data_IF_489864077012
#
_entry.id   IF_489864077012
#
_cell.length_a   1.000
_cell.length_b   1.000
_cell.length_c   1.000
_cell.angle_alpha   90.00
_cell.angle_beta   90.00
_cell.angle_gamma   90.00
#
_symmetry.space_group_name_H-M   'P 1'
#
loop_
_entity.id
_entity.type
_entity.pdbx_description
1 polymer ?
#
# COMPACT_ATOMS: atom_id res chain seq x y z
N UNK A 1 16.21 44.63 51.77
CA UNK A 1 15.96 43.17 51.97
C UNK A 1 15.14 42.05 50.99
N UNK A 2 14.43 43.25 50.88
CA UNK A 2 12.98 42.12 50.01
C UNK A 2 13.48 42.03 48.36
N UNK A 3 13.99 42.56 47.92
CA UNK A 3 14.89 42.26 46.23
C UNK A 3 15.15 40.54 46.10
N UNK A 4 16.08 40.55 47.30
CA UNK A 4 17.23 39.40 46.87
C UNK A 4 16.69 38.17 47.00
N UNK A 5 15.25 38.43 48.25
CA UNK A 5 14.46 37.40 48.90
C UNK A 5 13.83 36.70 47.57
N UNK A 6 12.92 37.19 46.71
CA UNK A 6 12.38 37.40 45.53
C UNK A 6 12.79 36.78 44.48
N UNK A 7 14.28 36.92 44.06
CA UNK A 7 14.93 36.78 43.12
C UNK A 7 15.21 35.50 43.25
N UNK A 8 15.84 34.87 44.61
CA UNK A 8 16.14 33.44 44.81
C UNK A 8 14.37 32.60 45.28
N UNK A 9 13.49 32.85 45.37
CA UNK A 9 12.46 32.27 45.55
C UNK A 9 11.52 32.51 43.93
N UNK A 10 11.97 32.99 43.06
CA UNK A 10 11.59 32.69 41.81
C UNK A 10 12.73 31.66 41.00
N UNK A 11 14.35 31.93 41.46
CA UNK A 11 14.71 30.75 40.89
C UNK A 11 14.83 29.75 41.46
N UNK A 12 14.34 29.41 42.89
CA UNK A 12 13.69 28.29 43.18
C UNK A 12 12.80 27.59 42.82
N UNK A 13 11.77 28.35 42.38
CA UNK A 13 10.14 27.96 41.53
C UNK A 13 10.38 27.34 40.04
N UNK A 14 11.43 28.16 39.23
CA UNK A 14 12.39 27.95 37.81
C UNK A 14 12.82 26.58 38.37
N UNK A 15 13.79 26.06 38.44
CA UNK A 15 14.32 25.00 39.23
C UNK A 15 13.49 23.53 39.39
N UNK A 16 12.42 23.70 40.12
CA UNK A 16 11.38 22.53 40.38
C UNK A 16 10.43 22.22 39.19
N UNK A 17 9.92 23.67 38.06
CA UNK A 17 9.40 23.39 36.98
C UNK A 17 10.33 22.40 36.05
N UNK A 18 11.31 22.20 36.48
CA UNK A 18 12.57 21.20 35.46
C UNK A 18 12.21 19.86 36.06
N UNK A 19 11.24 19.33 37.23
CA UNK A 19 11.73 17.98 37.32
C UNK A 19 10.60 17.31 36.34
N UNK A 20 10.47 17.80 35.09
CA UNK A 20 9.35 16.64 34.49
C UNK A 20 10.33 15.33 34.18
N UNK A 21 9.74 14.49 34.58
CA UNK A 21 10.30 13.13 34.35
C UNK A 21 10.10 12.65 33.08
N UNK A 22 11.24 11.61 32.30
CA UNK A 22 11.37 11.58 31.14
C UNK A 22 10.38 10.76 30.09
N UNK A 23 9.64 11.39 28.98
CA UNK A 23 8.67 10.25 28.82
C UNK A 23 8.11 9.09 29.07
N UNK A 24 7.19 8.57 29.19
CA UNK A 24 6.78 6.96 29.74
C UNK A 24 7.46 6.24 28.75
N UNK A 25 8.08 5.07 29.07
CA UNK A 25 8.53 4.13 28.72
C UNK A 25 7.86 3.06 27.78
N UNK A 26 7.46 3.25 26.35
CA UNK A 26 6.27 2.25 26.24
C UNK A 26 6.92 0.94 25.67
N UNK A 27 7.07 -0.22 26.20
CA UNK A 27 7.70 -1.37 25.66
C UNK A 27 7.05 -1.57 24.49
N UNK A 28 8.33 -2.01 23.43
CA UNK A 28 7.74 -2.47 22.24
C UNK A 28 8.87 -3.71 21.69
N UNK A 29 8.78 -4.47 22.71
CA UNK A 29 9.32 -5.81 22.21
C UNK A 29 8.99 -6.51 20.87
N UNK A 30 10.27 -6.93 20.30
CA UNK A 30 10.59 -7.90 18.85
C UNK A 30 9.50 -8.73 18.86
N UNK A 31 8.51 -8.90 17.73
CA UNK A 31 7.73 -9.94 18.10
C UNK A 31 8.38 -11.64 17.65
N UNK A 32 8.30 -12.33 18.48
CA UNK A 32 8.85 -13.56 18.18
C UNK A 32 8.58 -14.50 17.41
N UNK A 33 8.94 -14.62 16.23
CA UNK A 33 9.28 -15.60 15.12
C UNK A 33 8.91 -16.83 15.11
N UNK A 34 9.06 -18.21 14.36
CA UNK A 34 9.28 -19.18 14.38
C UNK A 34 10.84 -19.11 13.46
N UNK A 35 11.89 -20.21 13.84
CA UNK A 35 12.44 -20.07 13.17
C UNK A 35 12.47 -20.77 11.33
N UNK A 36 11.63 -21.21 11.03
CA UNK A 36 10.78 -21.89 10.14
C UNK A 36 9.74 -22.07 9.72
N UNK A 37 9.15 -21.44 7.88
CA UNK A 37 7.96 -22.08 7.51
C UNK A 37 7.62 -23.95 8.08
N UNK A 38 6.05 -23.64 8.65
CA UNK A 38 5.66 -25.07 8.50
C UNK A 38 5.76 -25.91 7.14
N UNK A 39 5.41 -25.58 6.21
CA UNK A 39 4.90 -25.44 4.88
C UNK A 39 6.08 -25.05 4.07
N UNK A 40 7.35 -24.75 4.55
CA UNK A 40 8.44 -24.25 3.82
C UNK A 40 9.32 -25.24 3.39
N UNK A 41 10.19 -25.70 2.19
CA UNK A 41 10.69 -26.59 1.42
C UNK A 41 11.84 -26.52 2.69
N UNK A 42 12.20 -27.50 2.94
CA UNK A 42 13.27 -28.22 3.86
C UNK A 42 14.36 -27.80 3.36
N UNK A 43 15.38 -28.20 2.00
CA UNK A 43 16.38 -27.56 1.31
C UNK A 43 15.96 -26.47 0.71
N UNK A 44 17.42 -25.57 1.13
CA UNK A 44 17.71 -24.33 0.27
C UNK A 44 18.32 -24.61 -1.32
N UNK A 45 17.02 -24.68 -2.30
CA UNK A 45 16.86 -24.57 -3.59
C UNK A 45 17.45 -23.21 -4.03
N UNK A 46 18.10 -22.95 -4.98
CA UNK A 46 18.65 -21.40 -5.17
C UNK A 46 18.33 -21.29 -6.67
N UNK A 47 16.84 -21.16 -6.63
CA UNK A 47 15.06 -21.11 -7.56
C UNK A 47 15.64 -18.81 -6.82
N UNK A 48 15.39 -18.71 -7.98
CA UNK A 48 15.70 -17.11 -7.95
C UNK A 48 14.13 -17.07 -7.31
N UNK A 49 14.05 -16.08 -6.72
CA UNK A 49 12.26 -15.22 -6.04
C UNK A 49 11.68 -14.68 -7.62
N UNK A 50 12.15 -13.79 -8.52
CA UNK A 50 11.73 -13.84 -9.30
C UNK A 50 10.85 -14.63 -10.67
N UNK A 51 11.44 -15.97 -10.50
CA UNK A 51 11.14 -17.00 -11.22
C UNK A 51 9.80 -17.64 -10.87
N UNK A 52 9.04 -17.10 -9.81
CA UNK A 52 8.11 -17.19 -9.18
C UNK A 52 6.98 -16.28 -10.54
N UNK A 53 7.02 -15.71 -10.90
CA UNK A 53 6.42 -14.74 -11.80
C UNK A 53 6.30 -14.84 -12.76
N UNK A 54 5.30 -14.94 -14.10
CA UNK A 54 5.57 -15.65 -15.43
C UNK A 54 6.56 -14.49 -16.29
N UNK A 55 7.87 -13.74 -15.77
CA UNK A 55 8.75 -13.10 -16.28
C UNK A 55 9.25 -13.18 -17.40
N UNK A 56 9.28 -14.76 -17.98
CA UNK A 56 9.13 -15.60 -19.71
C UNK A 56 8.04 -15.23 -20.33
N UNK A 57 7.37 -14.59 -19.53
CA UNK A 57 5.30 -14.82 -20.67
C UNK A 57 6.01 -13.27 -21.13
N UNK A 58 5.78 -12.84 -22.63
CA UNK A 58 5.79 -11.71 -23.41
C UNK A 58 4.94 -10.75 -23.53
N UNK A 59 3.69 -11.97 -22.64
CA UNK A 59 2.58 -10.81 -22.23
C UNK A 59 2.57 -9.95 -20.83
N UNK A 60 3.09 -11.04 -20.22
CA UNK A 60 3.41 -10.81 -19.02
C UNK A 60 4.35 -9.34 -18.18
N UNK A 61 5.54 -9.06 -19.24
CA UNK A 61 6.63 -8.37 -19.75
C UNK A 61 6.03 -7.03 -20.18
N UNK A 62 5.18 -7.31 -21.50
CA UNK A 62 4.67 -6.43 -21.76
C UNK A 62 3.39 -5.42 -21.13
N UNK A 63 2.65 -5.74 -20.73
CA UNK A 63 1.17 -5.20 -19.31
C UNK A 63 2.22 -4.66 -18.27
N UNK A 64 2.94 -5.55 -17.76
CA UNK A 64 3.99 -4.68 -16.31
C UNK A 64 4.66 -3.88 -16.82
N UNK A 65 5.56 -3.86 -17.94
CA UNK A 65 6.25 -2.69 -18.24
C UNK A 65 5.36 -1.33 -18.57
N UNK A 66 4.01 -1.40 -18.97
CA UNK A 66 2.67 -0.44 -19.19
C UNK A 66 2.25 -0.15 -18.00
N UNK A 67 2.34 -1.09 -17.11
CA UNK A 67 1.23 -0.74 -15.98
C UNK A 67 1.85 0.15 -14.98
N UNK A 68 3.70 -0.29 -15.12
CA UNK A 68 4.57 -0.01 -14.17
C UNK A 68 4.97 1.84 -14.51
N UNK A 69 4.42 2.47 -16.00
CA UNK A 69 4.92 3.31 -16.34
C UNK A 69 3.60 4.03 -16.26
N UNK A 70 2.21 4.12 -16.01
CA UNK A 70 0.89 5.06 -15.96
C UNK A 70 0.02 4.28 -15.36
N UNK A 71 0.04 3.47 -14.57
CA UNK A 71 -1.25 3.10 -13.30
C UNK A 71 -1.36 4.04 -12.44
N UNK A 72 -3.02 4.22 -12.87
CA UNK A 72 -2.84 5.33 -11.34
C UNK A 72 -2.98 5.00 -9.91
N UNK A 73 -2.62 4.04 -9.78
CA UNK A 73 -2.22 3.56 -8.15
C UNK A 73 -0.68 3.75 -7.86
N UNK A 74 -0.15 3.70 -8.94
CA UNK A 74 1.02 4.10 -8.82
C UNK A 74 1.37 5.50 -8.72
N UNK A 75 0.87 6.24 -9.69
CA UNK A 75 0.91 8.03 -9.72
C UNK A 75 0.00 8.57 -7.95
N UNK A 76 -0.88 7.86 -7.86
CA UNK A 76 -1.12 8.00 -6.39
C UNK A 76 -0.09 7.77 -5.43
N UNK A 77 0.77 6.49 -5.04
CA UNK A 77 1.53 5.87 -4.59
C UNK A 77 2.77 7.41 -4.45
N UNK A 78 3.03 7.87 -5.26
CA UNK A 78 4.20 8.84 -5.63
C UNK A 78 3.69 10.10 -5.24
N UNK A 79 2.30 10.98 -5.48
CA UNK A 79 1.66 12.09 -4.96
C UNK A 79 1.74 12.03 -3.38
N UNK A 80 1.22 10.41 -2.71
CA UNK A 80 1.20 10.41 -1.57
C UNK A 80 2.90 10.69 -0.96
N UNK A 81 4.16 9.78 -1.27
CA UNK A 81 5.59 10.17 -1.65
C UNK A 81 5.91 12.11 -1.24
N UNK A 82 5.42 12.35 -2.51
CA UNK A 82 5.60 14.31 -2.02
C UNK A 82 5.19 14.83 -1.42
N UNK A 83 3.65 14.39 -0.95
CA UNK A 83 2.83 14.94 0.25
C UNK A 83 3.75 14.86 1.51
N UNK A 84 3.94 13.51 1.19
CA UNK A 84 5.03 13.16 3.13
C UNK A 84 6.46 14.32 3.04
N UNK A 85 6.90 13.82 1.95
CA UNK A 85 8.19 15.34 1.79
C UNK A 85 7.77 16.74 1.87
N UNK A 86 6.57 16.95 1.30
CA UNK A 86 6.20 18.68 1.86
C UNK A 86 6.03 18.39 3.53
N UNK A 87 5.33 17.88 3.66
CA UNK A 87 4.99 17.09 5.19
C UNK A 87 6.67 17.78 5.89
N UNK A 88 7.65 17.05 5.89
CA UNK A 88 8.90 17.08 6.89
C UNK A 88 9.44 18.78 6.18
N UNK A 89 9.54 18.92 4.69
CA UNK A 89 10.11 20.05 4.48
C UNK A 89 9.38 21.23 5.37
N UNK A 90 7.99 21.25 5.79
CA UNK A 90 7.57 22.31 6.71
C UNK A 90 7.81 22.42 8.12
N UNK A 91 7.98 20.38 8.77
CA UNK A 91 8.47 20.30 9.69
C UNK A 91 9.89 20.97 10.18
N UNK A 92 10.74 20.72 9.01
CA UNK A 92 11.73 21.55 8.82
C UNK A 92 12.12 22.91 9.09
N UNK A 93 11.02 23.26 7.97
CA UNK A 93 11.41 25.16 7.87
C UNK A 93 10.29 25.45 9.58
N UNK A 94 9.69 24.87 10.29
CA UNK A 94 9.37 25.38 11.32
C UNK A 94 10.76 25.39 12.41
N UNK A 95 12.08 25.29 11.77
CA UNK A 95 12.79 25.28 12.76
C UNK A 95 13.61 26.69 12.63
N UNK A 96 13.63 27.04 11.07
CA UNK A 96 14.27 28.16 10.90
C UNK A 96 13.09 29.36 10.91
N UNK A 97 14.15 30.55 10.96
CA UNK A 97 13.39 32.04 11.15
C UNK A 97 12.27 31.96 10.04
N UNK A 98 11.28 32.74 10.61
CA UNK A 98 10.50 33.35 9.27
C UNK A 98 10.34 34.54 9.64
N UNK A 99 10.53 35.00 7.93
CA UNK A 99 10.60 36.62 8.16
C UNK A 99 9.44 36.60 6.77
N UNK A 100 8.65 37.62 7.79
CA UNK A 100 7.55 38.53 7.14
C UNK A 100 7.40 40.21 6.70
N UNK A 101 6.75 40.91 5.93
CA UNK A 101 6.82 41.74 5.92
C UNK A 101 5.19 42.68 6.24
N UNK A 102 5.02 43.37 6.79
CA UNK A 102 3.53 44.45 6.99
C UNK A 102 3.70 45.18 6.66
N UNK A 103 2.60 45.89 6.48
CA UNK A 103 2.07 47.66 6.38
C UNK A 103 0.74 47.61 7.16
N UNK A 104 0.64 48.87 7.89
CA UNK A 104 -0.50 49.00 7.63
C UNK A 104 -0.76 50.65 8.33
N UNK A 105 -1.87 51.34 8.25
CA UNK A 105 -2.57 52.66 9.34
C UNK A 105 -3.07 52.28 9.94
N UNK A 106 -2.58 53.06 11.26
CA UNK A 106 -3.86 52.73 12.74
C UNK A 106 -3.77 54.06 13.02
N UNK A 107 -5.00 53.90 13.20
CA UNK A 107 -6.10 55.44 13.57
C UNK A 107 -6.12 55.04 15.43
N UNK A 108 -5.52 56.06 16.09
CA UNK A 108 -5.84 55.76 17.51
C UNK A 108 -6.63 56.77 18.35
N UNK A 109 -7.38 56.79 18.68
CA UNK A 109 -8.36 57.99 19.84
C UNK A 109 -8.18 57.54 20.95
N UNK A 110 -7.72 57.96 22.19
CA UNK A 110 -7.80 57.88 22.97
C UNK A 110 -8.50 58.87 24.01
N UNK A 111 -9.02 58.01 25.02
CA UNK A 111 -10.16 59.25 25.92
C UNK A 111 -8.93 60.22 26.72
N UNK A 112 -9.34 61.75 26.46
CA UNK A 112 -8.47 62.95 27.15
C UNK A 112 -8.77 62.53 28.62
N UNK A 113 -9.55 62.13 29.65
CA UNK A 113 -9.97 61.76 30.77
C UNK A 113 -8.55 60.98 31.53
N UNK A 114 -8.06 60.03 30.54
CA UNK A 114 -7.09 59.20 31.49
C UNK A 114 -5.59 59.50 31.57
N UNK A 115 -5.76 60.78 30.85
CA UNK A 115 -4.46 61.61 30.89
C UNK A 115 -4.45 62.85 31.86
N UNK A 116 -5.88 62.90 32.50
CA UNK A 116 -6.25 64.07 33.51
C UNK A 116 -5.43 64.55 34.42
N UNK A 117 -5.27 63.51 35.00
CA UNK A 117 -3.78 63.18 36.52
C UNK A 117 -2.81 63.62 36.76
N UNK A 118 -1.84 63.13 35.27
CA UNK A 118 -0.54 62.83 34.98
C UNK A 118 0.15 64.04 34.24
N UNK A 119 -0.58 65.14 33.71
CA UNK A 119 0.01 66.20 32.54
C UNK A 119 -0.16 67.80 33.69
N UNK A 120 0.99 68.30 33.41
CA UNK A 120 0.85 69.60 33.84
C UNK A 120 0.33 70.43 33.59
N UNK A 121 -0.23 71.54 34.13
CA UNK A 121 -1.44 72.69 33.97
C UNK A 121 -0.74 73.33 32.58
N UNK A 122 -1.51 73.11 31.38
CA UNK A 122 -1.81 73.68 30.16
C UNK A 122 -1.56 72.78 28.93
N UNK A 123 -0.78 71.46 28.94
CA UNK A 123 -0.58 70.45 28.29
C UNK A 123 -2.23 70.16 27.82
N UNK A 124 -2.35 69.71 26.85
CA UNK A 124 -3.56 68.97 25.73
C UNK A 124 -2.95 67.95 24.97
N UNK A 125 -3.49 66.83 25.52
CA UNK A 125 -2.91 65.79 24.97
C UNK A 125 -3.77 65.31 24.17
N UNK A 126 -2.69 64.81 22.35
CA UNK A 126 -3.07 64.52 21.23
C UNK A 126 -3.98 63.13 21.50
N UNK A 127 -5.38 63.59 21.48
CA UNK A 127 -6.40 62.13 20.99
C UNK A 127 -6.73 61.40 20.03
N UNK A 128 -6.42 61.96 18.84
CA UNK A 128 -6.47 61.35 17.49
C UNK A 128 -5.01 61.65 17.06
N UNK A 129 -4.66 59.80 16.63
CA UNK A 129 -3.36 59.87 16.16
C UNK A 129 -3.69 59.28 15.18
N UNK A 130 -3.32 59.35 13.77
CA UNK A 130 -3.27 58.73 13.23
C UNK A 130 -1.22 58.09 12.69
N UNK A 131 -1.00 56.80 12.46
CA UNK A 131 0.16 56.18 12.07
C UNK A 131 0.24 55.10 11.33
N UNK A 132 1.31 55.84 10.57
CA UNK A 132 1.52 54.50 9.02
C UNK A 132 2.92 53.44 9.45
N UNK A 133 2.81 52.18 9.12
CA UNK A 133 4.19 51.77 9.73
C UNK A 133 4.34 50.58 8.12
N UNK A 134 5.52 50.39 8.01
CA UNK A 134 5.81 49.59 7.28
C UNK A 134 6.97 48.68 7.47
N UNK A 135 7.36 47.55 8.17
CA UNK A 135 8.39 46.91 8.91
C UNK A 135 8.31 45.38 8.59
N UNK A 136 9.62 44.93 8.37
CA UNK A 136 10.58 43.41 8.62
C UNK A 136 10.04 43.01 9.50
N UNK A 137 9.27 41.60 10.08
CA UNK A 137 9.34 41.28 11.02
C UNK A 137 10.13 39.91 10.95
N UNK A 138 11.32 39.58 11.91
CA UNK A 138 11.52 38.11 12.26
C UNK A 138 10.94 37.71 13.40
N UNK A 139 10.46 36.24 13.31
CA UNK A 139 10.81 35.34 14.75
C UNK A 139 11.14 33.91 14.40
N UNK A 140 12.07 33.76 15.39
CA UNK A 140 12.50 32.13 15.48
C UNK A 140 12.53 31.99 16.66
N UNK A 141 12.60 30.27 17.21
CA UNK A 141 12.52 29.20 17.94
C UNK A 141 13.45 28.62 17.93
N UNK A 142 14.45 28.69 18.43
CA UNK A 142 15.93 27.88 18.00
C UNK A 142 15.58 25.99 18.87
N UNK A 143 14.61 26.01 19.27
CA UNK A 143 14.19 24.43 19.69
C UNK A 143 15.28 23.97 20.86
N UNK A 144 15.85 24.85 21.52
CA UNK A 144 16.69 24.39 22.74
C UNK A 144 16.50 22.98 23.32
N UNK A 145 14.88 22.73 23.46
CA UNK A 145 14.55 21.77 23.77
C UNK A 145 14.40 20.32 23.21
N UNK A 146 14.34 20.64 21.59
CA UNK A 146 14.52 19.64 20.72
C UNK A 146 13.02 19.10 20.26
N UNK A 147 11.72 20.05 20.27
CA UNK A 147 10.19 19.46 20.03
C UNK A 147 10.22 19.65 18.91
N UNK A 148 10.23 20.75 18.55
CA UNK A 148 10.79 20.82 16.62
C UNK A 148 11.56 20.08 16.21
N UNK A 149 12.73 19.51 16.56
CA UNK A 149 13.63 18.28 16.07
C UNK A 149 12.50 17.04 15.74
N UNK A 150 12.29 16.85 16.74
CA UNK A 150 11.33 15.56 17.54
C UNK A 150 10.27 15.70 15.65
N UNK A 151 9.18 16.61 16.20
CA UNK A 151 8.40 16.82 14.61
C UNK A 151 9.04 16.33 13.49
N UNK A 152 9.88 16.96 13.58
CA UNK A 152 10.64 16.93 11.86
C UNK A 152 11.24 15.52 12.02
N UNK A 153 11.61 15.13 13.05
CA UNK A 153 12.25 13.13 12.66
C UNK A 153 10.50 12.75 12.37
N UNK A 154 9.70 12.63 13.46
CA UNK A 154 8.41 11.95 12.68
C UNK A 154 7.88 12.32 11.53
N UNK A 155 8.21 13.32 10.70
CA UNK A 155 7.58 13.85 9.73
C UNK A 155 8.55 13.10 8.46
N UNK A 156 10.22 13.02 8.98
CA UNK A 156 10.89 12.24 7.82
C UNK A 156 10.52 10.55 8.11
N UNK A 157 10.47 9.92 9.63
CA UNK A 157 9.63 8.83 9.27
C UNK A 157 8.64 8.05 8.57
N UNK A 158 7.47 9.06 8.52
CA UNK A 158 6.44 8.95 7.68
C UNK A 158 7.02 9.14 6.12
N UNK A 159 7.84 9.70 5.29
CA UNK A 159 8.55 9.31 3.93
C UNK A 159 8.79 7.84 4.03
N UNK A 160 9.39 7.41 4.78
CA UNK A 160 9.92 5.82 4.72
C UNK A 160 8.64 5.23 4.66
N UNK A 161 7.54 5.47 5.79
CA UNK A 161 6.16 4.88 5.81
C UNK A 161 5.59 4.76 4.39
N UNK A 162 5.78 6.22 3.31
CA UNK A 162 5.13 6.16 1.98
C UNK A 162 5.64 5.74 0.79
N UNK A 163 7.14 5.54 1.20
CA UNK A 163 7.72 4.98 0.60
C UNK A 163 7.47 3.07 0.42
N UNK A 164 7.55 2.55 1.43
CA UNK A 164 7.25 1.67 1.85
C UNK A 164 5.59 0.99 1.40
N UNK A 165 4.93 1.93 1.49
CA UNK A 165 3.40 1.77 1.14
C UNK A 165 3.39 1.62 -0.43
N UNK A 166 4.66 2.47 -1.21
CA UNK A 166 4.40 2.37 -2.60
C UNK A 166 5.18 1.62 -3.29
N UNK A 167 6.16 0.52 -2.68
CA UNK A 167 6.19 -0.63 -2.68
C UNK A 167 5.43 -1.85 -2.17
N UNK A 168 4.59 -1.38 -1.82
CA UNK A 168 3.41 -2.65 -1.55
C UNK A 168 2.65 -2.25 -2.66
N UNK A 169 2.04 -1.34 -3.02
CA UNK A 169 1.27 -1.02 -4.24
C UNK A 169 1.49 -1.53 -5.28
N UNK A 170 3.00 -1.35 -5.77
CA UNK A 170 3.81 -2.17 -7.00
C UNK A 170 4.46 -3.58 -6.78
N UNK A 171 4.16 -4.22 -6.37
CA UNK A 171 4.30 -5.62 -5.44
C UNK A 171 2.72 -6.39 -6.27
N UNK A 172 1.51 -5.27 -5.34
CA UNK A 172 0.35 -5.98 -5.52
C UNK A 172 -0.16 -5.40 -7.04
N UNK A 173 0.40 -4.60 -7.45
CA UNK A 173 -0.26 -4.42 -9.38
C UNK A 173 1.07 -5.92 -9.90
N UNK A 174 2.10 -5.92 -9.73
CA UNK A 174 2.69 -6.99 -10.61
C UNK A 174 2.39 -8.47 -10.38
N UNK A 175 1.68 -8.49 -8.94
CA UNK A 175 0.90 -9.97 -8.86
C UNK A 175 -0.38 -9.96 -9.49
N UNK A 176 -1.41 -8.87 -9.23
CA UNK A 176 -2.43 -8.77 -10.04
C UNK A 176 -2.53 -9.14 -11.61
N UNK A 177 -1.42 -8.52 -12.55
CA UNK A 177 -1.10 -8.52 -13.69
C UNK A 177 -0.49 -10.15 -14.26
N UNK A 178 0.07 -10.39 -13.31
CA UNK A 178 0.77 -11.97 -13.43
C UNK A 178 -0.31 -12.99 -13.32
N UNK A 179 -1.47 -12.64 -12.19
CA UNK A 179 -2.48 -13.61 -12.20
C UNK A 179 -3.39 -13.69 -13.68
N UNK A 180 -3.43 -12.87 -13.89
CA UNK A 180 -4.30 -11.95 -15.26
C UNK A 180 -4.08 -12.43 -16.56
N UNK A 181 -2.88 -12.42 -16.95
CA UNK A 181 -2.07 -13.61 -17.49
C UNK A 181 -2.04 -15.14 -17.12
N UNK A 182 -1.95 -15.25 -16.18
CA UNK A 182 -1.95 -16.77 -15.76
C UNK A 182 -3.35 -17.43 -16.19
N UNK A 183 -4.25 -16.89 -15.80
CA UNK A 183 -5.80 -17.00 -15.99
C UNK A 183 -6.26 -17.04 -17.48
N UNK A 184 -5.13 -16.00 -18.36
CA UNK A 184 -5.77 -15.65 -19.66
C UNK A 184 -5.02 -17.27 -20.54
N UNK A 185 -3.82 -17.74 -19.79
CA UNK A 185 -3.11 -19.08 -20.66
C UNK A 185 -4.03 -19.94 -19.72
N UNK A 186 -5.02 -19.89 -18.88
CA UNK A 186 -5.20 -21.49 -18.18
C UNK A 186 -6.89 -21.15 -19.30
N UNK A 187 -7.21 -20.63 -19.33
CA UNK A 187 -8.28 -20.06 -20.27
C UNK A 187 -8.60 -20.50 -21.72
N UNK A 188 -7.00 -20.31 -22.14
CA UNK A 188 -7.09 -20.69 -23.91
C UNK A 188 -6.86 -22.16 -23.52
N UNK A 189 -6.38 -22.69 -22.67
CA UNK A 189 -5.92 -24.18 -22.68
C UNK A 189 -7.17 -25.24 -22.47
N UNK A 190 -8.05 -24.33 -21.52
CA UNK A 190 -9.46 -24.67 -21.58
C UNK A 190 -10.49 -24.99 -22.60
N UNK A 191 -10.08 -23.19 -23.48
CA UNK A 191 -10.72 -23.22 -24.71
C UNK A 191 -10.34 -24.41 -25.89
N UNK A 192 -9.25 -24.43 -26.09
CA UNK A 192 -8.65 -25.33 -26.81
C UNK A 192 -9.18 -27.04 -26.65
N UNK A 193 -9.10 -27.57 -25.40
CA UNK A 193 -9.77 -28.71 -25.27
C UNK A 193 -11.12 -28.75 -25.53
N UNK A 194 -11.74 -27.93 -24.66
CA UNK A 194 -13.06 -28.06 -25.35
C UNK A 194 -13.77 -27.39 -26.50
N UNK A 195 -13.04 -27.13 -27.50
CA UNK A 195 -12.82 -26.85 -28.74
C UNK A 195 -12.95 -28.26 -29.19
N UNK A 196 -11.64 -29.33 -28.63
CA UNK A 196 -11.81 -30.55 -29.56
C UNK A 196 -12.40 -31.59 -29.02
N UNK A 197 -13.30 -31.25 -27.81
CA UNK A 197 -14.13 -31.83 -26.88
C UNK A 197 -15.67 -31.88 -27.54
N UNK A 198 -15.88 -30.38 -28.24
CA UNK A 198 -17.05 -30.41 -29.03
C UNK A 198 -16.94 -30.92 -30.63
N UNK A 199 -15.64 -30.66 -31.05
CA UNK A 199 -15.69 -31.45 -32.29
C UNK A 199 -15.81 -33.18 -32.40
N UNK A 200 -15.54 -33.71 -30.91
CA UNK A 200 -15.40 -34.80 -30.90
C UNK A 200 -16.99 -35.32 -30.78
N UNK A 201 -17.75 -34.70 -30.19
CA UNK A 201 -18.75 -34.49 -29.70
C UNK A 201 -20.04 -34.68 -31.08
N UNK A 202 -19.72 -33.68 -31.74
CA UNK A 202 -20.31 -32.98 -33.25
C UNK A 202 -19.97 -34.47 -34.38
N UNK A 203 -18.94 -34.87 -33.83
CA UNK A 203 -18.43 -36.54 -34.80
C UNK A 203 -19.41 -37.24 -34.06
N UNK A 204 -19.43 -38.01 -32.92
CA UNK A 204 -20.08 -39.00 -32.69
C UNK A 204 -21.78 -38.54 -32.84
N UNK A 205 -22.37 -37.38 -32.83
CA UNK A 205 -23.95 -36.90 -32.89
C UNK A 205 -24.02 -37.42 -34.49
N UNK A 206 -23.16 -37.31 -35.71
CA UNK A 206 -23.29 -37.43 -36.87
C UNK A 206 -23.09 -38.76 -37.35
N UNK A 207 -22.37 -39.37 -36.73
CA UNK A 207 -22.09 -41.24 -36.62
C UNK A 207 -23.45 -41.76 -36.46
N UNK A 208 -24.09 -41.21 -35.09
CA UNK A 208 -25.01 -42.08 -34.25
C UNK A 208 -25.98 -41.72 -35.25
N UNK A 209 -26.75 -40.49 -36.14
CA UNK A 209 -27.39 -40.12 -36.79
C UNK A 209 -27.10 -41.36 -38.52
N UNK A 210 -26.38 -41.09 -38.71
CA UNK A 210 -25.89 -42.22 -39.68
C UNK A 210 -26.64 -43.69 -39.61
N UNK A 211 -26.14 -44.23 -37.88
CA UNK A 211 -26.71 -45.68 -38.02
C UNK A 211 -27.85 -45.96 -37.69
N UNK A 212 -28.76 -44.52 -37.39
CA UNK A 212 -30.21 -44.37 -36.86
C UNK A 212 -30.89 -44.40 -38.43
N UNK A 213 -30.19 -43.82 -39.27
CA UNK A 213 -31.20 -43.51 -40.87
C UNK A 213 -31.01 -44.80 -41.11
N UNK A 214 -29.90 -45.88 -41.25
CA UNK A 214 -29.45 -47.46 -41.55
C UNK A 214 -30.43 -48.31 -40.56
N UNK A 215 -31.12 -48.08 -39.81
CA UNK A 215 -31.83 -48.12 -39.00
C UNK A 215 -31.34 -49.62 -38.03
N UNK A 216 -29.76 -49.55 -37.74
CA UNK A 216 -28.79 -50.42 -37.13
C UNK A 216 -28.39 -49.70 -35.64
N UNK A 217 -29.53 -48.56 -35.18
CA UNK A 217 -29.34 -47.96 -33.92
C UNK A 217 -30.57 -46.87 -33.54
N UNK A 218 -31.12 -47.13 -32.08
CA UNK A 218 -31.83 -46.22 -31.75
C UNK A 218 -31.29 -44.98 -31.67
N UNK A 219 -32.64 -44.26 -31.90
CA UNK A 219 -32.32 -42.73 -31.73
C UNK A 219 -32.75 -42.16 -30.66
N UNK A 220 -32.03 -42.59 -29.43
CA UNK A 220 -31.96 -42.25 -28.34
C UNK A 220 -30.21 -42.01 -28.14
N UNK A 221 -29.44 -42.54 -29.48
CA UNK A 221 -27.73 -42.75 -29.18
C UNK A 221 -27.38 -41.14 -30.01
N UNK A 222 -28.48 -40.68 -30.64
CA UNK A 222 -28.02 -39.72 -31.35
C UNK A 222 -28.51 -38.23 -30.76
N UNK A 223 -30.08 -38.43 -29.90
CA UNK A 223 -30.02 -37.39 -28.65
C UNK A 223 -28.92 -37.07 -28.04
N UNK A 224 -28.67 -38.19 -27.74
CA UNK A 224 -27.62 -38.16 -26.30
C UNK A 224 -26.24 -37.28 -26.66
N UNK A 225 -25.68 -38.31 -27.66
CA UNK A 225 -24.88 -37.39 -28.77
C UNK A 225 -25.18 -36.15 -28.71
N UNK A 226 -25.87 -35.25 -29.59
CA UNK A 226 -26.28 -33.79 -30.35
C UNK A 226 -26.32 -33.07 -28.06
N UNK A 227 -27.19 -33.77 -27.13
CA UNK A 227 -26.85 -33.30 -26.07
C UNK A 227 -26.18 -33.08 -25.30
N UNK A 228 -24.89 -33.75 -25.60
CA UNK A 228 -23.18 -34.19 -25.02
C UNK A 228 -22.44 -32.94 -25.63
N UNK A 229 -22.88 -32.85 -27.54
CA UNK A 229 -22.23 -31.70 -27.99
C UNK A 229 -22.67 -30.29 -28.00
N UNK A 230 -23.84 -30.24 -27.48
CA UNK A 230 -24.53 -29.26 -26.95
C UNK A 230 -23.77 -29.06 -25.34
N UNK A 231 -24.06 -29.39 -24.95
CA UNK A 231 -23.42 -29.37 -23.24
C UNK A 231 -21.62 -28.49 -23.84
N UNK A 232 -21.31 -29.41 -24.57
CA UNK A 232 -19.04 -28.83 -24.57
C UNK A 232 -19.66 -27.20 -25.56
N UNK A 233 -20.97 -26.60 -26.16
CA UNK A 233 -21.08 -25.35 -27.23
C UNK A 233 -21.22 -24.50 -25.96
N UNK A 234 -22.15 -24.84 -24.46
CA UNK A 234 -22.13 -24.19 -23.70
C UNK A 234 -21.19 -23.84 -22.64
N UNK A 235 -20.46 -24.73 -22.51
CA UNK A 235 -18.94 -24.56 -21.54
C UNK A 235 -18.14 -23.71 -22.54
N UNK A 236 -17.81 -23.67 -24.00
CA UNK A 236 -16.70 -23.02 -24.67
C UNK A 236 -17.89 -21.68 -24.59
N UNK A 237 -19.09 -21.20 -24.44
CA UNK A 237 -19.65 -19.67 -24.65
C UNK A 237 -19.38 -19.14 -22.93
N UNK A 238 -19.50 -19.77 -21.99
CA UNK A 238 -19.30 -19.50 -20.47
C UNK A 238 -17.76 -18.77 -20.79
N UNK A 239 -16.67 -19.67 -21.05
CA UNK A 239 -15.57 -19.28 -20.92
C UNK A 239 -14.76 -17.48 -21.28
N UNK A 240 -15.89 -17.33 -22.41
CA UNK A 240 -16.19 -15.85 -23.46
C UNK A 240 -16.49 -15.11 -22.21
N UNK A 241 -17.49 -15.56 -21.10
CA UNK A 241 -17.30 -14.54 -19.48
C UNK A 241 -16.39 -14.14 -18.88
N UNK A 242 -15.48 -15.54 -18.43
CA UNK A 242 -14.17 -15.23 -17.82
C UNK A 242 -13.41 -14.38 -18.80
N UNK A 243 -12.92 -14.46 -20.30
CA UNK A 243 -12.57 -14.16 -20.84
C UNK A 243 -12.59 -12.52 -20.74
N UNK A 244 -13.68 -12.15 -20.88
CA UNK A 244 -14.24 -10.54 -20.86
C UNK A 244 -13.50 -10.08 -19.20
N UNK A 245 -13.53 -11.12 -18.32
CA UNK A 245 -13.80 -10.32 -16.74
C UNK A 245 -11.98 -10.30 -17.05
N UNK A 246 -11.21 -11.15 -17.54
CA UNK A 246 -9.42 -11.17 -17.88
C UNK A 246 -9.16 -9.85 -18.27
N UNK A 247 -10.00 -9.33 -18.99
CA UNK A 247 -9.29 -8.35 -20.30
C UNK A 247 -9.79 -7.19 -19.58
N UNK A 248 -11.08 -7.08 -19.07
CA UNK A 248 -11.09 -5.71 -18.63
C UNK A 248 -10.45 -5.60 -16.99
N UNK A 249 -9.80 -6.56 -16.69
CA UNK A 249 -9.32 -6.49 -15.53
C UNK A 249 -8.06 -6.03 -15.60
N UNK A 250 -7.46 -6.51 -16.46
CA UNK A 250 -5.87 -6.13 -17.35
C UNK A 250 -5.99 -4.89 -17.81
N UNK A 251 -6.79 -4.41 -18.52
CA UNK A 251 -7.63 -2.94 -18.71
C UNK A 251 -7.66 -1.96 -17.63
N UNK A 252 -7.71 -2.24 -16.45
CA UNK A 252 -8.00 -1.31 -15.38
C UNK A 252 -6.60 -1.40 -15.08
N UNK A 253 -5.56 -2.14 -14.96
CA UNK A 253 -4.45 -2.62 -14.14
C UNK A 253 -3.16 -1.59 -15.08
N UNK A 254 -3.45 -2.09 -16.08
CA UNK A 254 -2.25 -1.45 -17.03
C UNK A 254 -2.32 -0.16 -18.03
N UNK A 255 -3.88 0.57 -17.12
CA UNK A 255 -4.56 1.85 -17.85
C UNK A 255 -4.59 1.79 -19.53
N UNK A 256 -4.46 0.81 -20.10
CA UNK A 256 -4.40 1.11 -21.79
C UNK A 256 -6.38 0.12 -22.25
N UNK A 257 -6.60 0.94 -23.15
CA UNK A 257 -7.58 -0.13 -24.04
C UNK A 257 -7.55 -1.31 -24.25
N UNK A 258 -9.11 -1.86 -24.31
CA UNK A 258 -8.69 -3.54 -24.73
C UNK A 258 -8.12 -3.92 -25.99
N UNK A 259 -7.99 -3.20 -26.92
CA UNK A 259 -7.03 -3.86 -27.99
C UNK A 259 -5.83 -3.80 -27.78
N UNK A 260 -4.48 -2.71 -27.24
CA UNK A 260 -3.53 -3.09 -26.80
C UNK A 260 -3.24 -4.45 -26.04
N UNK A 261 -4.40 -4.69 -24.50
CA UNK A 261 -4.32 -5.70 -23.78
C UNK A 261 -4.32 -7.28 -24.57
N UNK A 262 -5.45 -7.25 -25.28
CA UNK A 262 -5.87 -7.75 -26.13
C UNK A 262 -4.25 -8.68 -27.02
N UNK A 263 -3.79 -7.64 -28.08
CA UNK A 263 -2.74 -7.94 -28.56
C UNK A 263 -1.45 -8.25 -28.25
N UNK A 264 -1.05 -8.06 -26.77
CA UNK A 264 -0.65 -8.50 -25.92
C UNK A 264 -0.74 -10.17 -25.35
N UNK A 265 -1.86 -10.26 -25.13
CA UNK A 265 -2.01 -11.79 -24.95
C UNK A 265 -1.95 -12.39 -25.76
N UNK A 266 -1.95 -12.53 -27.07
CA UNK A 266 -2.31 -12.66 -28.40
C UNK A 266 -0.54 -13.69 -28.47
N UNK A 267 0.17 -12.84 -27.67
CA UNK A 267 1.83 -13.34 -27.83
C UNK A 267 1.92 -14.24 -27.12
N UNK A 268 2.88 -15.86 -28.13
CA UNK A 268 2.41 -17.08 -27.54
C UNK A 268 3.33 -17.29 -26.09
N UNK A 269 3.27 -17.85 -25.32
CA UNK A 269 4.16 -17.96 -23.85
C UNK A 269 5.17 -19.10 -24.18
N UNK A 270 6.43 -19.03 -23.83
CA UNK A 270 7.26 -20.05 -24.46
C UNK A 270 6.70 -21.43 -23.23
N UNK A 271 7.64 -22.18 -23.72
CA UNK A 271 7.38 -23.13 -22.67
C UNK A 271 7.93 -23.72 -21.76
N UNK A 272 8.34 -22.92 -20.39
CA UNK A 272 8.79 -22.97 -19.33
C UNK A 272 8.32 -24.14 -18.17
N UNK A 273 9.13 -24.88 -17.81
CA UNK A 273 8.45 -25.38 -16.52
C UNK A 273 8.39 -24.78 -15.27
N UNK A 274 7.67 -25.58 -14.72
CA UNK A 274 7.15 -24.75 -13.42
C UNK A 274 8.14 -24.41 -12.10
N UNK A 275 8.59 -23.42 -12.01
CA UNK A 275 9.58 -23.23 -10.71
C UNK A 275 9.42 -23.61 -9.39
N UNK A 276 10.25 -24.18 -8.58
CA UNK A 276 10.13 -24.62 -7.50
C UNK A 276 9.92 -23.59 -6.21
N UNK A 277 9.29 -23.96 -5.17
CA UNK A 277 9.25 -22.78 -3.93
C UNK A 277 10.56 -22.34 -3.17
N UNK A 278 11.30 -21.23 -3.16
CA UNK A 278 12.24 -21.19 -2.52
C UNK A 278 12.47 -21.18 -1.35
N UNK A 279 13.49 -21.11 -0.79
CA UNK A 279 13.40 -21.44 0.66
C UNK A 279 13.65 -19.75 1.44
N UNK A 280 12.88 -19.47 2.42
CA UNK A 280 12.86 -18.38 2.68
C UNK A 280 12.87 -18.20 4.42
N UNK A 281 13.07 -17.77 5.73
CA UNK A 281 12.75 -17.97 6.73
C UNK A 281 12.12 -16.53 7.41
N UNK A 282 11.33 -16.87 8.24
CA UNK A 282 10.25 -15.93 8.62
C UNK A 282 11.06 -14.78 8.95
N UNK A 283 11.91 -15.04 10.11
CA UNK A 283 12.48 -13.37 9.98
C UNK A 283 12.94 -12.12 8.81
N UNK A 284 13.52 -13.13 7.46
CA UNK A 284 13.39 -12.03 6.67
C UNK A 284 12.09 -11.54 6.12
N UNK A 285 10.79 -12.03 6.47
CA UNK A 285 9.65 -10.71 6.52
C UNK A 285 9.91 -9.46 7.08
N UNK A 286 10.52 -9.56 7.90
CA UNK A 286 10.45 -8.35 9.20
C UNK A 286 11.68 -7.14 7.97
N UNK A 287 12.08 -7.80 7.06
CA UNK A 287 13.31 -6.85 6.04
C UNK A 287 12.90 -6.49 4.79
N UNK A 288 12.03 -7.34 4.07
CA UNK A 288 11.38 -7.62 2.72
C UNK A 288 10.61 -6.90 2.58
N UNK A 289 9.12 -7.18 3.89
CA UNK A 289 7.58 -7.31 3.46
C UNK A 289 7.69 -5.30 3.32
N UNK A 290 7.01 -5.19 2.29
CA UNK A 290 6.59 -3.62 2.40
C UNK A 290 5.51 -3.09 3.49
N UNK A 291 4.74 -3.59 3.78
CA UNK A 291 3.77 -3.45 4.42
C UNK A 291 4.02 -3.43 5.88
N UNK A 292 4.85 -4.66 6.37
CA UNK A 292 5.77 -4.70 7.82
C UNK A 292 6.48 -3.07 7.48
N UNK A 293 7.37 -3.15 6.74
CA UNK A 293 8.33 -1.91 6.83
C UNK A 293 7.64 -0.23 7.38
N UNK A 294 6.07 -0.85 6.37
CA UNK A 294 5.60 1.27 6.57
C UNK A 294 4.93 0.72 7.76
N UNK A 295 4.41 0.18 8.70
CA UNK A 295 3.93 -0.33 9.84
C UNK A 295 5.13 0.26 11.16
N UNK A 296 6.50 -0.34 10.48
CA UNK A 296 7.13 -0.35 11.54
C UNK A 296 8.38 1.45 11.53
N UNK A 297 7.85 1.71 10.42
CA UNK A 297 7.94 3.21 10.07
C UNK A 297 6.97 4.34 10.60
N UNK A 298 5.80 3.76 10.48
CA UNK A 298 4.81 4.47 11.16
C UNK A 298 5.07 4.42 12.65
N UNK A 299 5.54 3.33 13.48
CA UNK A 299 5.58 3.15 14.90
C UNK A 299 6.62 4.47 15.37
N UNK A 300 7.82 3.97 14.37
CA UNK A 300 8.91 5.42 14.65
C UNK A 300 8.48 6.45 14.34
N UNK A 301 7.84 7.21 13.93
CA UNK A 301 6.88 8.14 13.79
C UNK A 301 6.08 8.73 15.00
N UNK A 302 5.62 7.76 15.67
CA UNK A 302 4.62 8.16 16.85
C UNK A 302 5.13 8.09 17.99
N UNK A 303 6.77 7.49 17.73
CA UNK A 303 7.89 7.59 18.99
C UNK A 303 8.34 8.72 18.82
N UNK A 304 8.79 9.31 17.83
CA UNK A 304 8.57 10.41 17.49
C UNK A 304 7.79 12.14 18.30
N UNK A 305 6.46 11.77 17.76
CA UNK A 305 5.55 12.95 17.65
C UNK A 305 5.10 12.58 19.94
N UNK A 306 5.34 10.74 20.51
CA UNK A 306 5.54 11.24 21.62
C UNK A 306 6.64 11.80 22.18
N UNK A 307 7.82 11.59 21.81
CA UNK A 307 8.73 12.44 22.65
C UNK A 307 8.48 14.31 22.53
N UNK A 308 7.76 14.13 21.18
CA UNK A 308 7.77 16.04 21.17
C UNK A 308 6.58 16.09 21.90
N UNK A 309 5.46 15.97 22.20
CA UNK A 309 4.24 15.71 22.93
C UNK A 309 5.24 15.67 24.38
N UNK A 310 6.24 15.05 24.93
CA UNK A 310 6.78 15.11 26.36
C UNK A 310 7.41 16.40 26.23
N UNK A 311 8.44 17.10 25.28
CA UNK A 311 8.65 18.24 25.39
C UNK A 311 8.23 19.80 25.66
N UNK A 312 6.49 19.40 25.61
CA UNK A 312 5.83 20.49 25.66
C UNK A 312 6.26 21.25 27.38
N UNK A 313 6.47 19.82 28.21
CA UNK A 313 6.52 20.68 29.94
C UNK A 313 7.83 21.49 29.82
N UNK A 314 8.84 21.73 29.15
CA UNK A 314 10.18 22.36 28.76
C UNK A 314 9.18 24.08 28.33
N UNK A 315 10.07 24.92 28.68
CA UNK A 315 10.23 25.99 28.32
C UNK A 315 10.11 26.53 27.09
N UNK A 316 9.54 27.10 26.45
CA UNK A 316 9.64 27.60 24.79
C UNK A 316 10.34 28.93 24.76
N UNK A 317 11.71 29.07 24.08
CA UNK A 317 12.39 29.79 23.64
C UNK A 317 12.29 30.79 22.27
N UNK A 318 11.71 32.38 22.18
CA UNK A 318 11.01 32.84 21.14
C UNK A 318 12.11 33.81 20.83
N UNK A 319 12.65 34.31 19.71
CA UNK A 319 13.79 35.47 19.60
C UNK A 319 12.46 35.77 18.28
N UNK A 320 12.65 37.75 18.40
CA UNK A 320 11.21 38.39 17.19
C UNK A 320 12.45 39.74 17.37
N UNK A 321 12.26 39.49 15.63
CA UNK A 321 12.81 41.18 15.69
C UNK A 321 12.29 41.70 14.76
N UNK A 322 12.31 43.45 14.70
CA UNK A 322 11.49 43.45 13.73
C UNK A 322 12.60 45.26 13.39
N UNK A 323 12.48 45.02 11.77
CA UNK A 323 13.33 46.54 11.61
C UNK A 323 11.93 47.13 9.91
N UNK A 324 11.53 48.89 10.99
CA UNK A 324 10.66 48.84 9.79
C UNK A 324 10.74 50.77 9.79
N UNK A 325 9.78 51.43 9.41
CA UNK A 325 9.49 52.71 9.17
C UNK A 325 8.17 53.03 9.81
N UNK A 326 7.97 53.85 11.15
CA UNK A 326 7.30 54.45 11.72
C UNK A 326 6.72 55.99 11.42
N UNK A 327 5.83 56.39 10.98
CA UNK A 327 5.47 58.11 10.93
C UNK A 327 4.06 58.29 10.99
N UNK A 328 3.80 59.37 11.53
CA UNK A 328 2.69 60.02 11.84
C UNK A 328 2.15 60.97 10.37
N UNK A 329 3.07 61.20 9.38
CA UNK A 329 2.38 61.53 8.42
C UNK A 329 2.79 60.82 6.95
N UNK A 330 2.30 60.93 6.15
CA UNK A 330 2.27 59.80 4.91
C UNK A 330 3.65 60.20 4.08
N UNK A 331 3.67 61.53 4.30
CA UNK A 331 4.86 62.34 3.82
C UNK A 331 6.31 61.87 4.51
N UNK A 332 6.17 61.70 5.65
CA UNK A 332 7.38 61.54 6.56
C UNK A 332 7.63 60.24 6.26
N UNK A 333 7.38 59.18 6.18
CA UNK A 333 7.52 57.49 6.10
C UNK A 333 9.06 56.90 5.45
N UNK A 334 9.32 57.62 4.37
CA UNK A 334 10.76 57.38 4.43
C UNK A 334 11.61 58.51 4.58
N UNK A 335 11.51 59.30 5.66
CA UNK A 335 12.31 60.16 6.27
C UNK A 335 12.93 59.29 6.93
N UNK A 336 14.65 59.83 7.13
CA UNK A 336 15.44 58.59 8.18
C UNK A 336 15.22 58.99 9.51
N UNK A 337 14.35 59.45 10.19
CA UNK A 337 13.84 59.62 11.68
C UNK A 337 12.77 58.67 11.83
N UNK A 338 12.08 58.04 10.64
CA UNK A 338 11.07 57.22 10.74
C UNK A 338 11.37 55.78 11.26
N UNK A 339 12.97 55.25 11.05
CA UNK A 339 13.51 54.40 11.39
C UNK A 339 13.25 53.57 12.26
N UNK A 340 12.92 52.57 13.05
CA UNK A 340 12.51 51.69 14.01
C UNK A 340 12.94 50.47 13.92
N UNK A 341 13.68 50.00 15.08
CA UNK A 341 13.76 48.75 15.61
C UNK A 341 13.80 48.37 16.42
N UNK A 342 13.36 46.80 16.84
CA UNK A 342 13.43 46.32 18.23
C UNK A 342 14.23 44.83 17.76
N UNK A 343 14.60 44.22 19.16
CA UNK A 343 15.16 42.85 19.26
C UNK A 343 14.53 42.21 20.67
N UNK A 344 13.91 41.26 20.91
CA UNK A 344 13.04 41.28 21.53
C UNK A 344 13.59 39.45 21.83
N UNK A 345 13.58 38.68 23.41
CA UNK A 345 13.64 37.39 23.61
C UNK A 345 12.67 37.44 24.83
N UNK A 346 12.40 36.17 24.80
CA UNK A 346 11.16 35.97 25.34
C UNK A 346 10.73 34.00 25.78
N UNK A 347 10.79 33.60 27.35
CA UNK A 347 10.79 32.74 27.73
C UNK A 347 9.51 32.13 28.14
N UNK A 348 8.89 31.41 27.69
CA UNK A 348 7.24 31.05 28.12
C UNK A 348 7.43 29.28 28.91
N UNK A 349 7.36 29.40 30.05
CA UNK A 349 6.79 28.15 31.00
C UNK A 349 5.77 28.18 31.33
N UNK A 350 5.24 26.40 30.48
CA UNK A 350 3.63 26.20 31.46
C UNK A 350 4.04 25.60 33.00
N UNK A 351 3.41 26.84 34.13
CA UNK A 351 3.70 26.61 35.59
C UNK A 351 2.02 25.86 35.90
N UNK A 352 1.36 26.21 35.46
CA UNK A 352 -0.32 25.18 35.56
C UNK A 352 -0.89 25.47 34.00
N UNK A 353 -1.24 24.24 34.22
CA UNK A 353 -2.07 23.80 33.02
C UNK A 353 -3.19 22.95 33.22
N UNK A 354 -3.44 22.48 35.09
CA UNK A 354 -4.38 21.65 35.08
C UNK A 354 -4.34 20.29 34.67
N UNK A 355 -3.02 19.53 34.02
CA UNK A 355 -3.02 18.52 33.14
C UNK A 355 -3.41 18.11 31.62
N UNK A 356 -3.45 19.17 31.40
CA UNK A 356 -3.42 19.53 29.69
C UNK A 356 -2.35 18.70 29.35
N UNK A 357 -1.18 19.32 29.68
CA UNK A 357 0.27 18.86 28.73
C UNK A 357 -0.08 16.91 29.32
N UNK A 358 0.25 17.09 30.28
CA UNK A 358 0.13 15.19 30.59
C UNK A 358 -1.17 14.46 30.21
N UNK A 359 -2.34 14.93 29.64
CA UNK A 359 -3.46 14.03 28.88
C UNK A 359 -2.73 14.34 26.98
N UNK A 360 -2.29 15.25 26.46
CA UNK A 360 -1.72 15.27 25.38
C UNK A 360 -0.40 13.99 25.32
N UNK A 361 0.36 14.23 26.66
CA UNK A 361 1.42 13.12 26.33
C UNK A 361 0.80 11.69 26.28
N UNK A 362 -0.36 11.28 27.87
CA UNK A 362 -0.64 10.05 27.31
C UNK A 362 -1.59 9.58 26.60
N UNK A 363 -2.24 10.73 25.75
CA UNK A 363 -3.09 10.82 24.12
C UNK A 363 -1.71 10.13 23.08
N UNK A 364 -0.50 10.84 22.91
CA UNK A 364 0.69 9.96 22.23
C UNK A 364 0.98 9.37 22.47
N UNK A 365 1.37 8.75 24.05
CA UNK A 365 1.74 7.60 24.24
C UNK A 365 0.41 5.93 24.23
N UNK A 366 -1.10 6.40 23.95
CA UNK A 366 -1.86 5.51 23.68
C UNK A 366 -1.69 5.03 21.71
N UNK A 367 -1.14 6.51 20.85
CA UNK A 367 -1.14 6.20 19.66
C UNK A 367 0.01 5.69 19.68
N UNK A 368 1.11 5.89 20.55
CA UNK A 368 2.04 4.50 19.98
C UNK A 368 1.78 3.64 20.20
N UNK A 369 0.98 3.12 21.34
CA UNK A 369 0.91 1.82 21.86
C UNK A 369 -0.25 1.43 20.39
N UNK A 370 -0.98 1.64 20.39
CA UNK A 370 -1.99 1.00 18.75
C UNK A 370 -1.19 1.21 17.45
N UNK A 371 -0.01 1.87 17.63
CA UNK A 371 0.37 1.55 16.17
C UNK A 371 1.68 0.18 16.20
N UNK A 372 2.35 0.24 17.86
CA UNK A 372 2.64 -0.66 18.34
C UNK A 372 1.87 -2.08 17.86
N UNK A 373 0.42 -1.97 18.04
CA UNK A 373 -0.20 -3.11 18.11
C UNK A 373 -0.67 -3.85 16.40
N UNK A 374 -0.80 -2.23 15.68
CA UNK A 374 -0.87 -2.56 14.23
C UNK A 374 0.47 -2.98 13.44
N UNK A 375 1.65 -3.06 13.64
CA UNK A 375 2.60 -3.53 13.71
C UNK A 375 3.07 -4.63 14.24
N UNK A 376 2.82 -4.80 14.92
CA UNK A 376 2.25 -6.54 15.49
C UNK A 376 1.76 -7.46 14.73
N UNK A 377 0.26 -6.80 14.71
CA UNK A 377 -0.60 -7.44 13.66
C UNK A 377 -0.24 -7.41 12.09
N UNK A 378 0.19 -6.60 11.80
CA UNK A 378 1.09 -6.71 10.16
C UNK A 378 1.93 -8.12 10.22
N UNK A 379 2.85 -7.80 11.50
CA UNK A 379 3.78 -9.13 11.32
C UNK A 379 3.19 -10.48 11.42
N UNK A 380 2.31 -10.36 11.83
CA UNK A 380 1.69 -11.82 12.12
C UNK A 380 0.16 -12.13 10.96
N UNK A 381 0.04 -11.21 10.41
CA UNK A 381 -0.42 -11.58 8.74
C UNK A 381 0.44 -11.79 8.42
N UNK A 382 1.40 -10.91 8.16
CA UNK A 382 2.94 -11.38 6.76
C UNK A 382 2.97 -12.84 7.39
N UNK A 383 3.40 -12.93 8.61
CA UNK A 383 3.41 -14.84 9.22
C UNK A 383 2.49 -15.68 8.18
N UNK A 384 1.10 -15.34 8.87
CA UNK A 384 0.24 -16.23 8.36
C UNK A 384 0.19 -16.46 6.83
N UNK A 385 0.29 -15.53 5.92
CA UNK A 385 0.20 -14.96 4.72
C UNK A 385 1.24 -16.16 3.98
N UNK A 386 2.52 -16.07 4.40
CA UNK A 386 3.36 -16.61 3.73
C UNK A 386 3.53 -18.22 4.19
N UNK A 387 2.96 -18.65 5.51
CA UNK A 387 2.58 -20.11 5.73
C UNK A 387 1.19 -20.47 4.62
N UNK A 388 0.30 -19.58 4.42
CA UNK A 388 -0.48 -19.80 3.65
C UNK A 388 -0.13 -20.32 2.26
N UNK A 389 0.28 -19.26 2.00
CA UNK A 389 1.38 -19.34 0.48
C UNK A 389 2.15 -20.44 0.25
N UNK A 390 2.97 -20.82 1.26
CA UNK A 390 3.53 -22.40 1.05
C UNK A 390 2.76 -23.45 0.99
N UNK A 391 2.02 -23.26 1.56
CA UNK A 391 0.79 -24.73 2.05
C UNK A 391 0.08 -24.44 0.86
N UNK A 392 -0.93 -23.46 0.03
CA UNK A 392 -1.06 -23.02 -1.16
C UNK A 392 -0.25 -23.92 -2.71
N UNK A 393 1.13 -23.60 -2.70
CA UNK A 393 1.93 -24.02 -3.14
C UNK A 393 2.28 -25.48 -3.61
N UNK A 394 2.28 -26.14 -2.13
CA UNK A 394 2.25 -27.71 -2.02
C UNK A 394 1.05 -28.23 -2.40
N UNK A 395 -0.12 -28.32 -2.02
CA UNK A 395 -1.07 -28.96 -2.22
C UNK A 395 -1.67 -28.42 -3.46
N UNK A 396 -1.42 -27.45 -4.15
CA UNK A 396 -1.75 -27.63 -5.93
C UNK A 396 -0.51 -28.02 -6.60
N UNK A 397 0.45 -28.24 -6.43
CA UNK A 397 1.40 -28.57 -7.34
C UNK A 397 1.04 -30.34 -7.06
N UNK A 398 0.73 -31.17 -6.23
CA UNK A 398 0.25 -32.29 -5.66
C UNK A 398 -1.51 -32.12 -6.44
N UNK A 399 -2.34 -31.35 -6.76
CA UNK A 399 -3.51 -31.60 -7.03
C UNK A 399 -3.12 -31.17 -8.80
N UNK A 400 -2.20 -30.79 -9.42
CA UNK A 400 -1.93 -30.69 -10.56
C UNK A 400 -1.44 -32.19 -10.98
N UNK A 401 -0.58 -32.54 -10.53
CA UNK A 401 -0.15 -33.85 -10.69
C UNK A 401 -1.30 -34.90 -10.81
N UNK A 402 -1.94 -34.83 -9.60
CA UNK A 402 -3.19 -36.18 -9.54
C UNK A 402 -3.64 -36.00 -10.65
N UNK A 403 -4.25 -34.62 -10.88
CA UNK A 403 -5.11 -34.19 -12.19
C UNK A 403 -5.20 -34.34 -13.88
N UNK A 404 -3.39 -34.47 -13.78
CA UNK A 404 -2.53 -34.57 -14.68
C UNK A 404 -2.81 -36.45 -14.97
N UNK A 405 -2.23 -37.07 -14.00
CA UNK A 405 -2.53 -38.49 -14.28
C UNK A 405 -3.90 -38.86 -14.73
N UNK A 406 -4.99 -38.55 -13.67
CA UNK A 406 -6.64 -38.71 -13.85
C UNK A 406 -6.41 -38.56 -15.66
N UNK A 407 -6.31 -37.34 -15.96
CA UNK A 407 -6.90 -36.91 -17.16
C UNK A 407 -5.65 -38.22 -18.24
N UNK A 408 -4.49 -38.47 -18.38
CA UNK A 408 -4.10 -38.91 -18.57
C UNK A 408 -4.34 -40.69 -18.88
N UNK A 409 -5.10 -41.38 -17.93
CA UNK A 409 -5.52 -42.08 -17.66
C UNK A 409 -7.09 -42.69 -18.01
N UNK A 410 -8.44 -41.74 -18.35
CA UNK A 410 -8.81 -41.42 -18.91
C UNK A 410 -9.03 -41.04 -19.86
N UNK A 411 -7.74 -40.64 -20.15
CA UNK A 411 -8.03 -39.85 -22.40
C UNK A 411 -7.37 -41.84 -23.00
N UNK A 412 -6.73 -42.10 -21.96
CA UNK A 412 -6.06 -43.61 -22.78
C UNK A 412 -7.58 -44.44 -22.79
N UNK A 413 -8.66 -44.59 -21.56
CA UNK A 413 -9.58 -45.44 -21.74
C UNK A 413 -10.43 -44.79 -22.50
N UNK A 414 -10.61 -43.73 -22.94
CA UNK A 414 -11.21 -43.13 -24.28
C UNK A 414 -10.83 -43.80 -25.40
N UNK A 415 -9.76 -43.86 -25.72
CA UNK A 415 -9.31 -44.32 -26.94
C UNK A 415 -9.39 -45.91 -27.01
N UNK A 416 -9.25 -46.75 -26.08
CA UNK A 416 -9.33 -48.04 -25.91
C UNK A 416 -10.84 -48.07 -26.47
N UNK A 417 -11.83 -47.56 -25.64
CA UNK A 417 -13.13 -47.81 -25.66
C UNK A 417 -13.88 -47.45 -27.27
N UNK A 418 -12.91 -46.33 -28.01
CA UNK A 418 -13.40 -45.97 -29.40
C UNK A 418 -12.38 -47.38 -30.13
N UNK A 419 -11.55 -47.89 -29.78
CA UNK A 419 -10.88 -48.99 -31.03
C UNK A 419 -11.90 -49.91 -30.79
N UNK A 420 -12.53 -50.66 -29.73
CA UNK A 420 -13.59 -51.92 -29.25
C UNK A 420 -14.57 -51.25 -29.60
N UNK A 421 -15.23 -50.54 -30.24
CA UNK A 421 -16.86 -49.75 -30.70
C UNK A 421 -16.52 -50.29 -31.89
N UNK A 422 -15.14 -49.68 -32.37
CA UNK A 422 -14.59 -50.15 -34.65
C UNK A 422 -14.79 -51.32 -34.63
N UNK A 423 -14.42 -52.00 -33.63
CA UNK A 423 -14.13 -53.76 -33.25
C UNK A 423 -15.73 -54.62 -33.56
N UNK A 424 -16.69 -53.65 -33.35
CA UNK A 424 -17.98 -54.27 -32.94
C UNK A 424 -17.91 -54.81 -31.79
N UNK A 425 -16.86 -54.75 -30.54
CA UNK A 425 -16.86 -55.13 -28.92
C UNK A 425 -17.34 -54.24 -27.88
N UNK A 426 -17.96 -53.00 -28.44
CA UNK A 426 -18.62 -52.07 -27.16
C UNK A 426 -19.30 -51.25 -27.87
N UNK A 427 -20.52 -51.06 -27.14
CA UNK A 427 -21.61 -50.01 -27.51
C UNK A 427 -21.15 -48.35 -27.81
N UNK A 428 -21.86 -48.16 -28.03
CA UNK A 428 -21.94 -46.50 -28.66
C UNK A 428 -22.12 -45.55 -27.39
N UNK A 429 -22.80 -46.15 -26.25
CA UNK A 429 -23.06 -45.35 -25.12
C UNK A 429 -21.44 -45.83 -24.15
N UNK A 430 -20.78 -46.60 -24.38
CA UNK A 430 -19.49 -46.77 -23.34
C UNK A 430 -18.56 -45.67 -24.06
N UNK A 431 -18.54 -45.67 -25.28
CA UNK A 431 -17.63 -44.46 -26.07
C UNK A 431 -18.10 -43.57 -25.32
N UNK A 432 -19.44 -42.86 -25.52
CA UNK A 432 -19.65 -41.80 -25.33
C UNK A 432 -19.31 -41.02 -24.04
N UNK A 433 -19.80 -42.39 -23.14
CA UNK A 433 -19.75 -42.18 -21.04
C UNK A 433 -17.54 -41.91 -21.32
N UNK A 434 -16.87 -42.46 -21.76
CA UNK A 434 -15.06 -42.57 -21.35
C UNK A 434 -15.05 -41.25 -22.25
N UNK A 435 -15.67 -40.70 -22.86
CA UNK A 435 -15.13 -39.38 -24.10
C UNK A 435 -15.79 -38.86 -23.13
N UNK A 436 -17.07 -38.16 -22.08
CA UNK A 436 -16.83 -37.04 -21.53
C UNK A 436 -16.51 -37.31 -20.30
N UNK A 437 -15.67 -38.58 -19.34
CA UNK A 437 -15.17 -38.67 -18.19
C UNK A 437 -13.88 -37.95 -19.07
N UNK A 438 -13.24 -38.52 -19.89
CA UNK A 438 -11.79 -37.70 -20.42
C UNK A 438 -11.99 -36.52 -20.58
N UNK A 439 -12.73 -35.61 -21.10
CA UNK A 439 -13.10 -34.79 -21.41
C UNK A 439 -13.11 -33.43 -20.32
N UNK A 440 -14.23 -33.98 -19.34
CA UNK A 440 -14.08 -33.45 -17.72
C UNK A 440 -12.91 -33.35 -17.39
N UNK A 441 -12.90 -34.21 -16.75
CA UNK A 441 -10.97 -34.65 -16.24
C UNK A 441 -9.67 -33.45 -17.09
N UNK A 442 -9.71 -33.69 -18.66
CA UNK A 442 -8.98 -32.97 -19.30
C UNK A 442 -8.96 -31.54 -18.82
N UNK A 443 -10.10 -30.79 -18.82
CA UNK A 443 -10.59 -29.14 -18.37
C UNK A 443 -9.98 -29.02 -16.84
N UNK A 444 -10.36 -30.58 -15.79
CA UNK A 444 -9.85 -30.36 -14.26
C UNK A 444 -8.48 -30.12 -14.13
N UNK A 445 -7.34 -30.80 -15.25
CA UNK A 445 -6.20 -30.87 -15.34
C UNK A 445 -5.68 -29.63 -15.78
N UNK A 446 -6.15 -28.97 -16.52
CA UNK A 446 -5.70 -27.76 -17.22
C UNK A 446 -6.12 -26.84 -16.01
N UNK A 447 -7.16 -26.41 -15.20
CA UNK A 447 -7.49 -25.48 -14.13
C UNK A 447 -6.76 -25.79 -13.05
N UNK A 448 -6.41 -26.82 -13.16
CA UNK A 448 -5.44 -27.38 -11.52
C UNK A 448 -3.67 -26.65 -11.86
N UNK A 449 -3.50 -27.00 -12.94
CA UNK A 449 -2.05 -26.06 -13.86
C UNK A 449 -2.49 -25.09 -13.29
N UNK A 450 -3.52 -24.29 -13.65
CA UNK A 450 -3.44 -22.67 -13.15
C UNK A 450 -3.70 -22.20 -12.11
N UNK A 451 -4.16 -23.06 -11.51
CA UNK A 451 -3.92 -22.75 -10.08
C UNK A 451 -2.86 -23.03 -9.25
N UNK A 452 -1.94 -24.42 -9.47
CA UNK A 452 -0.43 -24.22 -9.04
C UNK A 452 0.29 -23.18 -9.27
N UNK A 453 0.20 -22.46 -10.82
CA UNK A 453 0.98 -21.73 -11.31
C UNK A 453 0.28 -20.01 -10.37
N UNK A 454 -0.98 -20.09 -10.42
CA UNK A 454 -1.30 -18.65 -9.46
C UNK A 454 -0.84 -18.67 -7.68
N UNK A 455 -0.47 -20.01 -7.20
CA UNK A 455 -0.11 -20.25 -6.13
C UNK A 455 1.59 -19.30 -5.92
N UNK A 456 2.13 -19.46 -7.15
CA UNK A 456 3.38 -19.11 -6.90
C UNK A 456 3.66 -17.93 -7.18
N UNK A 457 2.53 -16.78 -7.79
CA UNK A 457 2.06 -15.48 -7.86
C UNK A 457 1.95 -15.18 -6.35
N UNK A 458 1.03 -15.80 -5.74
CA UNK A 458 0.59 -15.73 -3.65
C UNK A 458 1.94 -15.67 -3.44
N UNK A 459 2.67 -16.51 -3.35
CA UNK A 459 3.81 -17.05 -3.01
C UNK A 459 5.05 -15.68 -2.97
N UNK A 460 5.10 -15.49 -4.19
CA UNK A 460 5.98 -14.04 -4.29
C UNK A 460 5.50 -12.82 -3.36
N UNK A 461 3.98 -12.70 -4.05
CA UNK A 461 3.37 -11.46 -3.26
C UNK A 461 3.51 -11.47 -1.36
N UNK A 462 3.65 -12.85 -1.22
CA UNK A 462 3.55 -12.72 0.26
C UNK A 462 5.22 -13.08 1.18
N UNK A 463 5.90 -13.36 0.22
CA UNK A 463 7.14 -13.11 0.64
C UNK A 463 8.13 -11.68 0.28
N UNK A 464 7.18 -10.73 -0.07
CA UNK A 464 7.66 -9.57 -0.22
C UNK A 464 8.18 -9.18 -1.71
N UNK A 465 7.97 -9.61 -2.70
CA UNK A 465 7.83 -9.27 -3.82
C UNK A 465 9.44 -8.89 -4.86
N UNK A 466 10.86 -9.93 -4.10
CA UNK A 466 11.59 -9.15 -4.75
C UNK A 466 12.57 -10.14 -6.22
#
# INVERSE_FOLDING_TARGET
MTARAFLVACSALTLSACVAGPPPEIATPTPQLPDTFLYGPAAAEDEAMAALLPSADPAFEALSAQALASSPTLGEAAARIEEARAGANRAGAQRMPEIGANSGVTGTRNNPGQFSSSLPPGVSPETERVSFAANLTARWDPDLFGRLRAQERAALARIDAADASARAARIALLSEIAAGVIDWRTLADRERRLGQDLNSAQELARLAGVREKAGIAAGFDRVRAESSAASSRSRLAALDNERARVIGRLVTLSAQGAGPVRDALAMAPPDVGMPRAPKAVPSELLLNRPDVLAAAATLAAEDFELAAAARRRFPTFDLSASLGLLAFGIGDLFDSDSIVGSLASSIAAPLLDFGRIQAEIDGAAAEKKAAFQRYRGTVYTALGDAEEAYGLVAAADREALAAHEEAANLQRAANIAQTRQRAGLADFLTVLEARRAADASGERAAAALGRARRARVILWQALGGR
#
